data_IF_428191108189
#
_entry.id   IF_428191108189
#
_cell.length_a   1.000
_cell.length_b   1.000
_cell.length_c   1.000
_cell.angle_alpha   90.00
_cell.angle_beta   90.00
_cell.angle_gamma   90.00
#
_symmetry.space_group_name_H-M   'P 1'
#
loop_
_entity.id
_entity.type
_entity.pdbx_description
1 polymer ?
#
# COMPACT_ATOMS: atom_id res chain seq x y z
N UNK A 1 3.30 26.07 -0.40
CA UNK A 1 2.38 24.46 0.22
C UNK A 1 2.62 23.39 -0.79
N UNK A 2 3.73 23.20 -1.13
CA UNK A 2 3.70 22.41 -2.66
C UNK A 2 4.26 20.97 -2.54
N UNK A 3 5.28 21.02 -1.44
CA UNK A 3 6.28 19.61 -1.60
C UNK A 3 5.04 18.27 -0.75
N UNK A 4 4.02 18.42 -0.42
CA UNK A 4 3.02 17.34 0.41
C UNK A 4 2.96 16.55 -0.71
N UNK A 5 1.94 16.85 -2.14
CA UNK A 5 1.84 16.14 -3.17
C UNK A 5 2.90 14.92 -3.68
N UNK A 6 4.35 15.10 -3.75
CA UNK A 6 4.88 14.37 -4.49
C UNK A 6 4.82 13.44 -3.95
N UNK A 7 5.64 13.35 -2.64
CA UNK A 7 5.74 11.85 -2.06
C UNK A 7 4.27 10.69 -1.64
N UNK A 8 3.59 11.61 -1.84
CA UNK A 8 2.12 10.54 -1.28
C UNK A 8 2.03 10.04 -3.02
N UNK A 9 1.85 10.80 -3.84
CA UNK A 9 1.83 9.96 -5.50
C UNK A 9 2.67 8.75 -5.23
N UNK A 10 4.08 9.14 -5.65
CA UNK A 10 4.76 8.24 -5.05
C UNK A 10 5.17 6.75 -4.60
N UNK A 11 4.60 6.89 -3.16
CA UNK A 11 4.40 5.97 -2.44
C UNK A 11 3.25 4.95 -2.66
N UNK A 12 2.06 5.73 -3.19
CA UNK A 12 1.36 5.24 -3.27
C UNK A 12 0.98 3.95 -4.59
N UNK A 13 2.14 5.01 -5.77
CA UNK A 13 2.40 4.52 -6.99
C UNK A 13 3.37 3.06 -6.91
N UNK A 14 4.31 3.24 -6.46
CA UNK A 14 5.20 2.08 -5.32
C UNK A 14 4.56 0.73 -4.63
N UNK A 15 3.46 1.36 -4.37
CA UNK A 15 2.34 0.47 -3.25
C UNK A 15 1.49 -0.73 -3.87
N UNK A 16 0.86 0.48 -5.28
CA UNK A 16 0.07 -0.39 -5.93
C UNK A 16 0.89 -1.59 -6.82
N UNK A 17 2.20 -1.22 -7.06
CA UNK A 17 2.93 -2.04 -7.87
C UNK A 17 3.61 -3.38 -7.37
N UNK A 18 3.34 -3.03 -6.09
CA UNK A 18 3.81 -3.60 -5.26
C UNK A 18 5.03 -3.68 -5.08
N UNK A 19 5.80 -2.65 -5.34
CA UNK A 19 7.43 -2.37 -4.83
C UNK A 19 8.06 -2.58 -3.61
N UNK A 20 6.66 -2.24 -2.96
CA UNK A 20 7.00 -1.83 -1.25
C UNK A 20 5.92 -2.20 -0.59
N UNK A 21 6.13 -1.90 0.78
CA UNK A 21 4.81 -2.87 1.93
C UNK A 21 3.68 -1.35 2.00
N UNK A 22 2.95 -1.29 3.33
CA UNK A 22 1.91 -0.26 3.19
C UNK A 22 2.92 0.65 4.22
N UNK A 23 3.74 -0.28 5.36
CA UNK A 23 4.67 0.28 6.43
C UNK A 23 5.37 1.31 5.50
N UNK A 24 6.15 1.06 4.74
CA UNK A 24 7.23 1.93 3.48
C UNK A 24 6.83 3.10 2.87
N UNK A 25 5.08 2.77 2.53
CA UNK A 25 4.53 3.82 1.52
C UNK A 25 4.29 4.80 3.02
N UNK A 26 4.13 4.45 3.69
CA UNK A 26 3.44 5.69 4.59
C UNK A 26 4.86 6.61 5.19
N UNK A 27 6.01 5.57 5.47
CA UNK A 27 7.35 6.28 5.78
C UNK A 27 7.97 7.34 4.50
N UNK A 28 7.56 6.96 3.28
CA UNK A 28 7.77 7.60 2.34
C UNK A 28 7.04 8.99 2.11
N UNK A 29 5.98 8.80 2.56
CA UNK A 29 4.30 9.51 2.51
C UNK A 29 4.67 10.79 3.78
N UNK A 30 5.65 10.27 4.57
CA UNK A 30 5.52 11.07 5.66
C UNK A 30 4.15 11.05 7.01
N UNK A 31 3.30 9.99 6.65
CA UNK A 31 2.03 9.50 7.15
C UNK A 31 2.80 8.59 8.24
N UNK A 32 1.77 8.35 9.03
CA UNK A 32 0.84 7.01 9.98
C UNK A 32 0.85 5.86 9.17
N UNK A 33 0.71 4.84 9.60
CA UNK A 33 -0.23 3.78 8.83
C UNK A 33 -1.21 3.68 8.87
N UNK A 34 -2.33 4.65 9.60
CA UNK A 34 -3.62 4.47 9.58
C UNK A 34 -3.68 5.86 8.80
N UNK A 35 -3.09 7.23 8.58
CA UNK A 35 -3.55 7.79 7.53
C UNK A 35 -3.08 7.26 5.71
N UNK A 36 -2.27 6.72 5.97
CA UNK A 36 -2.16 5.45 4.62
C UNK A 36 -2.81 4.88 4.51
N UNK A 37 -3.63 4.35 5.27
CA UNK A 37 -4.98 3.36 5.05
C UNK A 37 -5.82 3.87 4.93
N UNK A 38 -5.80 5.32 4.80
CA UNK A 38 -7.45 6.35 4.71
C UNK A 38 -7.07 7.04 3.13
N UNK A 39 -5.78 6.79 3.08
CA UNK A 39 -5.31 7.69 1.39
C UNK A 39 -5.57 6.07 0.94
N UNK A 40 -5.68 5.00 0.91
CA UNK A 40 -5.66 4.09 -0.16
C UNK A 40 -7.42 3.59 -0.63
N UNK A 41 -7.87 4.18 0.61
CA UNK A 41 -9.53 3.99 0.42
C UNK A 41 -10.13 4.90 -0.24
N UNK A 42 -9.33 6.13 0.09
CA UNK A 42 -9.93 7.24 -0.48
C UNK A 42 -9.61 7.39 -2.25
N UNK A 43 -8.59 6.80 -2.03
CA UNK A 43 -7.97 6.53 -3.95
C UNK A 43 -8.75 4.79 -4.38
N UNK A 44 -9.16 3.97 -3.67
CA UNK A 44 -9.61 2.67 -4.09
C UNK A 44 -8.14 2.04 -4.91
N UNK A 45 -7.23 1.90 -3.82
CA UNK A 45 -6.12 1.04 -4.16
C UNK A 45 -6.21 -0.12 -3.36
N UNK A 46 -6.24 -1.09 -3.98
CA UNK A 46 -6.75 -2.24 -3.10
C UNK A 46 -5.51 -2.71 -2.15
N UNK A 47 -5.73 -3.82 -1.05
CA UNK A 47 -4.50 -4.08 -0.39
C UNK A 47 -3.69 -5.12 -1.32
N UNK A 48 -2.82 -4.77 -0.92
CA UNK A 48 -1.77 -6.34 -1.64
C UNK A 48 -1.23 -7.24 -0.82
N UNK A 49 -2.36 -7.81 0.47
CA UNK A 49 -2.45 -8.69 1.39
C UNK A 49 -3.48 -8.68 1.86
N UNK A 50 -4.40 -8.80 0.82
CA UNK A 50 -5.83 -9.28 1.23
C UNK A 50 -6.11 -11.03 1.40
N UNK A 51 -6.80 -11.28 2.08
CA UNK A 51 -7.24 -12.65 2.27
C UNK A 51 -6.71 -13.67 0.75
N UNK A 52 -7.27 -13.19 -0.36
CA UNK A 52 -6.94 -13.69 -1.24
C UNK A 52 -5.64 -14.23 -1.55
N UNK A 53 -4.61 -13.22 -1.57
CA UNK A 53 -2.95 -13.21 -1.26
C UNK A 53 -2.63 -14.37 -0.29
N UNK A 54 -3.36 -14.22 0.76
CA UNK A 54 -3.54 -15.59 1.89
C UNK A 54 -3.72 -16.60 1.27
N UNK A 55 -4.71 -16.77 0.64
CA UNK A 55 -5.36 -18.29 0.53
C UNK A 55 -4.64 -18.65 -1.00
N UNK A 56 -4.04 -17.47 -1.97
CA UNK A 56 -3.60 -18.37 -3.16
C UNK A 56 -1.56 -18.59 -2.38
N UNK A 57 -1.49 -18.04 -1.12
CA UNK A 57 -0.18 -18.58 -0.96
C UNK A 57 -0.26 -19.96 0.17
N UNK A 58 -1.89 -20.38 0.79
CA UNK A 58 -1.78 -21.50 1.45
C UNK A 58 -1.94 -22.60 -0.07
N UNK A 59 -2.84 -22.28 -0.79
CA UNK A 59 -3.06 -23.06 -2.15
C UNK A 59 -1.78 -23.68 -2.75
N UNK A 60 -0.58 -23.01 -2.73
CA UNK A 60 0.99 -22.94 -3.46
C UNK A 60 1.47 -23.91 -2.66
N UNK A 61 1.23 -23.52 -1.36
CA UNK A 61 1.99 -24.55 -0.13
C UNK A 61 2.13 -25.24 0.18
N UNK A 62 0.58 -25.85 0.42
CA UNK A 62 -0.51 -26.80 1.37
C UNK A 62 -1.67 -27.43 0.02
N UNK A 63 -1.62 -27.17 -1.13
CA UNK A 63 -2.66 -27.68 -1.74
C UNK A 63 -2.00 -28.84 -2.40
#
# INVERSE_FOLDING_TARGET
MASSCSRIKTALDRYGQGSITLLKAAEIAGTNIYEMIALLEERRIPYRYDISDQEDYVKRHYG
#
